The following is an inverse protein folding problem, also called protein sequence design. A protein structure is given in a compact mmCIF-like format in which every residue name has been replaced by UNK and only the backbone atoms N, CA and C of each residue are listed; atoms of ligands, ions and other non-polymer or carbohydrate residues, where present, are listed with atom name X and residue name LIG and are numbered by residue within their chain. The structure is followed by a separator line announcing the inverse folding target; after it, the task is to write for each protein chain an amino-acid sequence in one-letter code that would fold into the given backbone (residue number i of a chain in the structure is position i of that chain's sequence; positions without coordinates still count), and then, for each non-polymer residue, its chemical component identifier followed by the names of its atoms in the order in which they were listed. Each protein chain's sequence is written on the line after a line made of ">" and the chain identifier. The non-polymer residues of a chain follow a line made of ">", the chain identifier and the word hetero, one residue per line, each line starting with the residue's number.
data_IF_292243942659
#
_entry.id   IF_292243942659
#
_cell.length_a   1.000
_cell.length_b   1.000
_cell.length_c   1.000
_cell.angle_alpha   90.00
_cell.angle_beta   90.00
_cell.angle_gamma   90.00
#
_symmetry.space_group_name_H-M   'P 1'
#
loop_
_entity.id
_entity.type
_entity.pdbx_description
1 polymer ?
#
# COMPACT_ATOMS: atom_id res chain seq x y z
N UNK A 1 11.85 -48.88 0.69
CA UNK A 1 12.00 -48.56 0.01
C UNK A 1 11.68 -47.47 0.22
N UNK A 2 11.79 -47.34 0.23
CA UNK A 2 11.67 -46.60 0.40
C UNK A 2 11.38 -45.66 -0.11
N UNK A 3 11.19 -45.32 -0.11
CA UNK A 3 11.01 -44.08 -0.09
C UNK A 3 10.80 -43.41 -0.48
N UNK A 4 10.52 -43.53 -0.27
CA UNK A 4 10.55 -42.80 0.24
C UNK A 4 10.57 -42.02 -0.03
N UNK A 5 10.50 -41.99 0.06
CA UNK A 5 10.23 -41.22 -0.38
C UNK A 5 10.43 -40.23 -0.40
N UNK A 6 10.30 -40.57 -0.70
CA UNK A 6 9.68 -40.09 -0.81
C UNK A 6 9.65 -38.56 -0.92
N UNK A 7 9.38 -39.06 -0.66
CA UNK A 7 9.26 -38.24 -1.41
C UNK A 7 9.07 -37.24 -1.20
N UNK A 8 8.57 -37.10 -1.17
CA UNK A 8 8.53 -36.07 -1.38
C UNK A 8 8.15 -35.70 -1.35
N UNK A 9 8.85 -35.54 -1.68
CA UNK A 9 8.62 -34.56 -1.92
C UNK A 9 7.89 -33.94 -1.86
N UNK A 10 8.06 -34.09 -1.63
CA UNK A 10 7.73 -33.00 -2.23
C UNK A 10 7.34 -32.48 -1.54
N UNK A 11 7.30 -32.42 -1.78
CA UNK A 11 7.65 -31.37 -1.81
C UNK A 11 7.58 -30.43 -1.71
N UNK A 12 7.40 -30.60 -1.82
CA UNK A 12 7.07 -29.72 -2.60
C UNK A 12 7.04 -28.93 -2.57
N UNK A 13 6.82 -28.91 -2.99
CA UNK A 13 6.24 -28.34 -3.26
C UNK A 13 6.07 -27.55 -3.56
N UNK A 14 5.96 -27.69 -3.70
CA UNK A 14 5.26 -26.76 -3.97
C UNK A 14 4.90 -26.08 -3.50
N UNK A 15 4.94 -26.59 -3.27
CA UNK A 15 4.11 -24.80 -3.03
C UNK A 15 5.13 -23.91 -2.85
N UNK A 16 5.45 -24.05 -2.59
CA UNK A 16 6.22 -22.71 -3.35
C UNK A 16 5.61 -21.25 -4.03
N UNK A 17 4.76 -22.12 -4.95
CA UNK A 17 4.38 -21.79 -5.83
C UNK A 17 3.51 -19.97 -5.37
N UNK A 18 2.42 -20.70 -5.36
CA UNK A 18 1.42 -19.49 -5.39
C UNK A 18 1.51 -18.13 -4.38
N UNK A 19 2.66 -19.11 -3.50
CA UNK A 19 2.74 -18.11 -2.00
C UNK A 19 3.71 -16.87 -2.55
N UNK A 20 4.37 -16.94 -3.94
CA UNK A 20 5.66 -15.85 -3.97
C UNK A 20 4.75 -14.69 -4.07
N UNK A 21 3.59 -14.55 -4.71
CA UNK A 21 2.89 -13.35 -5.07
C UNK A 21 2.22 -12.92 -3.62
N UNK A 22 2.22 -13.59 -2.63
CA UNK A 22 1.44 -13.15 -1.50
C UNK A 22 2.70 -12.97 -0.66
N UNK A 23 3.88 -13.11 -0.65
CA UNK A 23 5.38 -12.68 0.12
C UNK A 23 5.45 -11.21 0.62
N UNK A 24 5.10 -10.72 1.33
CA UNK A 24 5.56 -9.43 2.22
C UNK A 24 3.84 -8.78 2.05
N UNK A 25 2.72 -9.73 1.61
CA UNK A 25 1.72 -9.08 0.87
C UNK A 25 0.68 -8.42 2.83
N UNK A 26 0.58 -7.63 2.92
CA UNK A 26 -0.02 -7.61 4.00
C UNK A 26 -1.45 -7.98 4.22
N UNK A 27 -1.84 -8.16 5.69
CA UNK A 27 -3.16 -8.67 5.54
C UNK A 27 -3.87 -7.61 5.89
N UNK A 28 -5.41 -7.69 6.21
CA UNK A 28 -5.90 -6.21 6.73
C UNK A 28 -5.46 -5.98 8.68
N UNK A 29 -5.50 -6.94 9.10
CA UNK A 29 -4.56 -6.18 10.41
C UNK A 29 -3.09 -5.64 10.55
N UNK A 30 -2.39 -6.00 9.51
CA UNK A 30 -0.90 -5.74 9.13
C UNK A 30 -1.56 -4.54 9.00
N UNK A 31 -2.05 -4.07 7.89
CA UNK A 31 -2.57 -2.98 7.13
C UNK A 31 -2.31 -1.90 8.14
N UNK A 32 -3.47 -2.08 8.91
CA UNK A 32 -3.94 -1.23 9.93
C UNK A 32 -2.71 -0.39 11.02
N UNK A 33 -1.96 -1.93 11.30
CA UNK A 33 -1.18 -1.44 12.46
C UNK A 33 0.35 -1.10 11.91
N UNK A 34 0.74 -0.92 10.72
CA UNK A 34 1.42 -0.31 9.65
C UNK A 34 1.12 0.90 9.25
N UNK A 35 0.11 1.44 9.15
CA UNK A 35 0.01 2.80 8.37
C UNK A 35 -0.41 3.37 9.63
N UNK A 36 -1.73 3.17 10.59
CA UNK A 36 -2.41 3.93 11.35
C UNK A 36 -1.74 5.00 12.92
N UNK A 37 -1.92 5.91 12.48
CA UNK A 37 -0.76 6.76 13.57
C UNK A 37 0.65 7.04 13.25
N UNK A 38 1.24 6.77 11.52
CA UNK A 38 2.20 6.97 11.12
C UNK A 38 1.99 8.01 9.72
N UNK A 39 3.10 8.23 9.25
CA UNK A 39 3.02 9.64 7.85
C UNK A 39 3.68 8.32 6.77
N UNK A 40 3.03 7.84 5.50
CA UNK A 40 3.51 7.23 4.20
C UNK A 40 3.63 8.59 3.53
N UNK A 41 4.96 7.93 3.08
CA UNK A 41 5.50 8.88 2.14
C UNK A 41 5.13 8.02 0.67
N UNK A 42 4.49 8.62 0.09
CA UNK A 42 4.14 7.65 -1.62
C UNK A 42 4.82 8.56 -2.51
N UNK A 43 5.83 7.96 -2.84
CA UNK A 43 6.73 8.40 -3.84
C UNK A 43 6.02 9.22 -5.23
N UNK A 44 6.53 9.96 -5.56
CA UNK A 44 5.49 10.52 -6.65
C UNK A 44 6.72 11.29 -7.72
N UNK A 45 6.51 10.87 -9.00
CA UNK A 45 8.19 11.38 -10.21
C UNK A 45 8.97 12.64 -9.20
N UNK A 46 9.89 11.80 -8.37
CA UNK A 46 10.97 12.58 -7.90
C UNK A 46 10.75 13.18 -6.56
N UNK A 47 9.49 13.11 -5.88
CA UNK A 47 8.98 13.91 -4.58
C UNK A 47 8.55 12.50 -3.94
N UNK A 48 7.86 13.37 -2.24
CA UNK A 48 7.19 12.34 -1.62
C UNK A 48 6.06 13.06 -0.80
N UNK A 49 5.36 12.18 -1.00
CA UNK A 49 3.58 13.17 -0.70
C UNK A 49 3.74 12.34 0.62
N UNK A 50 3.65 12.93 1.82
CA UNK A 50 3.34 12.31 2.73
C UNK A 50 1.47 12.25 3.08
N UNK A 51 1.44 11.01 3.73
CA UNK A 51 -0.32 10.90 4.00
C UNK A 51 0.09 10.26 5.37
N UNK A 52 -1.13 10.91 5.83
CA UNK A 52 -1.72 10.25 7.63
C UNK A 52 -2.79 9.43 7.31
N UNK A 53 -2.94 8.37 7.82
CA UNK A 53 -3.85 7.36 7.93
C UNK A 53 -4.54 7.52 9.53
N UNK A 54 -5.44 7.88 10.06
CA UNK A 54 -6.11 8.06 11.37
C UNK A 54 -6.91 6.84 11.18
N UNK A 55 -6.68 6.22 12.88
CA UNK A 55 -7.58 5.10 13.34
C UNK A 55 -8.85 5.11 12.93
N UNK A 56 -9.95 6.45 12.78
CA UNK A 56 -11.29 6.55 12.72
C UNK A 56 -11.64 6.78 11.03
N UNK A 57 -10.47 6.04 10.65
CA UNK A 57 -10.95 6.14 8.91
C UNK A 57 -10.37 6.88 8.27
N UNK A 58 -10.17 8.18 8.57
CA UNK A 58 -10.13 9.68 7.34
C UNK A 58 -8.82 9.54 7.47
N UNK A 59 -7.93 10.64 6.35
CA UNK A 59 -6.58 10.41 5.70
C UNK A 59 -6.59 12.08 5.20
N UNK A 60 -5.20 12.08 5.76
CA UNK A 60 -4.78 13.70 4.95
C UNK A 60 -3.77 13.39 3.83
N UNK A 61 -3.17 14.62 3.35
CA UNK A 61 -1.87 14.64 2.19
C UNK A 61 -1.73 15.86 1.93
N UNK A 62 -0.81 16.63 2.21
CA UNK A 62 0.01 17.64 1.85
C UNK A 62 0.96 17.54 1.28
N UNK A 63 1.12 18.24 -0.12
CA UNK A 63 2.32 18.79 -0.76
C UNK A 63 3.24 19.46 -0.51
N UNK A 64 4.42 19.41 -0.95
CA UNK A 64 5.16 20.33 -0.96
C UNK A 64 4.87 21.82 -1.53
N UNK A 65 5.55 22.98 -1.30
CA UNK A 65 5.82 24.16 -2.15
C UNK A 65 5.93 23.24 -3.58
N UNK A 66 6.86 22.33 -3.77
CA UNK A 66 7.30 22.13 -5.00
C UNK A 66 6.11 21.37 -5.99
N UNK A 67 6.12 20.27 -5.14
CA UNK A 67 4.78 19.60 -5.36
C UNK A 67 3.37 20.33 -6.14
N UNK A 68 3.34 21.22 -5.52
CA UNK A 68 2.01 21.63 -5.55
C UNK A 68 1.97 22.69 -6.43
N UNK A 69 3.39 23.07 -7.15
CA UNK A 69 3.10 23.95 -8.04
C UNK A 69 2.81 23.37 -9.61
N UNK A 70 3.43 21.99 -9.47
CA UNK A 70 3.03 20.86 -10.26
C UNK A 70 1.28 20.39 -10.35
N UNK A 71 0.87 20.71 -9.46
CA UNK A 71 -0.24 19.71 -9.00
C UNK A 71 -1.38 20.00 -10.05
N UNK A 72 -1.67 21.63 -10.63
CA UNK A 72 -2.57 22.02 -11.54
C UNK A 72 -3.95 22.05 -10.60
N UNK A 73 -4.43 22.67 -10.11
CA UNK A 73 -5.76 22.82 -9.97
C UNK A 73 -6.55 21.78 -8.65
N UNK A 74 -5.75 21.03 -8.00
CA UNK A 74 -5.99 19.79 -7.42
C UNK A 74 -5.77 20.66 -5.95
N UNK A 75 -5.50 21.86 -5.86
CA UNK A 75 -4.75 22.31 -4.23
C UNK A 75 -3.39 21.63 -3.78
N UNK A 76 -3.13 22.45 -2.34
CA UNK A 76 -1.79 21.33 -1.96
C UNK A 76 -2.18 20.28 -0.90
N UNK A 77 -3.12 20.42 -0.47
CA UNK A 77 -3.73 19.57 0.34
C UNK A 77 -5.12 19.17 0.28
N UNK A 78 -5.64 17.61 0.49
CA UNK A 78 -6.54 17.72 0.38
C UNK A 78 -7.07 16.19 1.88
N UNK A 79 -7.98 15.71 1.82
CA UNK A 79 -8.29 14.92 2.96
C UNK A 79 -9.22 13.82 2.75
N UNK A 80 -9.47 12.74 2.84
CA UNK A 80 -10.34 12.03 2.34
C UNK A 80 -10.68 10.77 3.53
N UNK A 81 -11.11 9.59 2.89
CA UNK A 81 -11.61 8.35 3.93
C UNK A 81 -10.55 7.06 3.52
N UNK A 82 -10.66 6.32 4.04
CA UNK A 82 -9.63 5.03 4.12
C UNK A 82 -10.59 4.17 5.19
N UNK A 83 -10.22 2.82 4.20
CA UNK A 83 -10.37 1.59 4.86
C UNK A 83 -9.46 0.37 4.17
N UNK A 84 -9.75 -1.08 5.44
CA UNK A 84 -9.18 -1.72 4.92
C UNK A 84 -10.90 -2.95 4.04
N UNK A 85 -10.68 -3.61 3.18
CA UNK A 85 -11.34 -4.22 2.88
C UNK A 85 -10.53 -5.53 1.78
N UNK A 86 -10.73 -6.67 1.72
CA UNK A 86 -10.24 -8.02 1.15
C UNK A 86 -8.52 -7.38 1.43
N UNK A 87 -8.36 -7.89 2.76
CA UNK A 87 -6.90 -7.45 2.45
C UNK A 87 -6.08 -6.49 1.80
N UNK A 88 -6.73 -5.81 1.44
CA UNK A 88 -5.92 -4.23 0.61
C UNK A 88 -6.82 -2.80 1.42
N UNK A 89 -5.82 -1.81 1.32
CA UNK A 89 -5.88 -0.65 1.57
C UNK A 89 -6.66 0.18 0.83
N UNK A 90 -8.11 0.64 0.64
CA UNK A 90 -8.46 1.33 0.08
C UNK A 90 -8.92 2.89 0.35
N UNK A 91 -9.24 3.77 -0.11
CA UNK A 91 -8.88 4.97 -0.34
C UNK A 91 -9.61 5.74 -1.35
N UNK A 92 -10.20 7.18 -0.77
CA UNK A 92 -10.82 8.07 -1.54
C UNK A 92 -10.92 9.52 -0.97
N UNK A 93 -9.92 10.19 -1.50
CA UNK A 93 -9.62 11.31 -1.67
C UNK A 93 -11.08 12.33 -2.04
N UNK A 94 -11.36 13.63 -1.83
CA UNK A 94 -11.90 14.65 -1.43
C UNK A 94 -12.12 14.86 -2.88
N UNK A 95 -10.95 15.44 -3.59
CA UNK A 95 -10.60 16.09 -4.50
C UNK A 95 -9.69 15.58 -5.42
N UNK A 96 -8.47 14.76 -5.14
CA UNK A 96 -7.36 14.33 -5.39
C UNK A 96 -8.19 12.95 -6.11
N UNK A 97 -6.75 12.62 -6.85
CA UNK A 97 -7.70 11.67 -8.22
C UNK A 97 -9.06 11.41 -8.71
N UNK A 98 -9.68 13.16 -8.95
CA UNK A 98 -10.41 13.03 -9.07
C UNK A 98 -12.19 12.70 -8.38
N UNK A 99 -11.46 12.41 -7.26
CA UNK A 99 -12.07 12.01 -5.79
C UNK A 99 -12.64 10.46 -5.97
N UNK A 100 -12.51 9.60 -6.75
CA UNK A 100 -12.30 8.10 -7.27
C UNK A 100 -11.68 7.17 -5.90
N UNK A 101 -12.68 6.09 -5.76
CA UNK A 101 -12.28 5.39 -4.63
C UNK A 101 -10.87 3.89 -5.57
N UNK A 102 -9.93 3.93 -4.56
CA UNK A 102 -9.28 3.38 -5.59
C UNK A 102 -8.70 2.05 -4.09
N UNK A 103 -8.25 0.78 -4.50
CA UNK A 103 -7.72 0.05 -3.27
C UNK A 103 -6.20 -0.07 -3.71
N UNK A 104 -5.68 -0.67 -2.85
CA UNK A 104 -4.09 -1.45 -3.06
C UNK A 104 -3.63 -2.55 -1.97
N UNK A 105 -2.89 -3.40 -2.55
CA UNK A 105 -2.21 -4.81 -1.91
C UNK A 105 -0.63 -3.82 -1.53
N UNK A 106 -0.53 -4.43 -0.55
CA UNK A 106 0.71 -3.45 0.12
C UNK A 106 1.82 -4.67 0.43
N UNK A 107 2.91 -4.60 -0.06
CA UNK A 107 3.93 -5.27 0.86
C UNK A 107 4.90 -4.63 0.98
N UNK A 108 5.22 -5.11 2.36
CA UNK A 108 5.98 -4.17 3.31
C UNK A 108 7.80 -5.03 3.29
N UNK A 109 8.98 -4.17 3.11
CA UNK A 109 10.28 -4.45 3.33
C UNK A 109 10.82 -3.78 3.98
N UNK A 110 11.28 -3.87 5.25
CA UNK A 110 11.79 -2.80 6.08
C UNK A 110 10.89 -1.48 6.09
N UNK A 111 11.43 -0.07 5.71
CA UNK A 111 10.36 0.61 6.09
C UNK A 111 9.85 1.08 4.61
N UNK A 112 10.32 0.34 3.35
CA UNK A 112 9.73 0.52 1.66
C UNK A 112 8.34 -0.19 1.92
N UNK A 113 7.22 0.06 1.56
CA UNK A 113 6.08 -0.36 1.08
C UNK A 113 6.23 -0.33 -0.61
N UNK A 114 6.06 -1.64 -1.02
CA UNK A 114 5.31 -1.72 -2.59
C UNK A 114 3.88 -1.92 -2.63
N UNK A 115 3.18 -0.78 -3.70
CA UNK A 115 1.81 -0.91 -3.11
C UNK A 115 1.45 -1.34 -4.93
N UNK A 116 0.20 -2.06 -5.04
CA UNK A 116 -0.35 -2.90 -6.46
C UNK A 116 -1.35 -2.12 -6.34
N UNK A 117 -2.05 -1.28 -7.32
CA UNK A 117 -3.56 -0.45 -7.13
C UNK A 117 -4.31 -1.83 -8.47
N UNK A 118 -5.89 -1.49 -7.98
CA UNK A 118 -6.81 -2.36 -8.22
C UNK A 118 -6.33 -2.21 -9.66
N UNK A 119 -6.36 -0.99 -10.16
CA UNK A 119 -6.30 -0.73 -11.74
C UNK A 119 -4.88 -1.50 -12.31
N UNK A 120 -4.01 -1.75 -11.45
CA UNK A 120 -2.64 -2.67 -11.95
C UNK A 120 -1.55 -1.56 -11.54
N UNK A 121 -1.54 -0.41 -11.53
CA UNK A 121 -0.71 0.80 -10.86
C UNK A 121 0.11 0.28 -9.77
N UNK A 122 1.51 0.34 -9.99
CA UNK A 122 2.20 -0.11 -9.04
C UNK A 122 3.54 1.35 -8.77
N UNK A 123 4.14 0.71 -7.29
CA UNK A 123 4.48 1.97 -6.65
C UNK A 123 5.30 1.81 -5.95
N UNK A 124 5.85 2.74 -4.99
CA UNK A 124 6.59 2.53 -3.62
C UNK A 124 6.01 3.90 -2.70
N UNK A 125 6.32 3.70 -1.19
CA UNK A 125 6.16 4.39 -0.17
C UNK A 125 6.88 3.76 0.61
N UNK A 126 7.39 5.26 1.56
CA UNK A 126 8.18 4.43 2.98
C UNK A 126 7.53 5.28 4.33
N UNK A 127 7.49 4.33 5.15
CA UNK A 127 6.90 4.04 6.40
C UNK A 127 7.48 5.41 7.45
N UNK A 128 6.88 6.35 7.80
CA UNK A 128 7.92 7.08 8.65
C UNK A 128 7.32 6.91 10.09
N UNK A 129 7.48 7.28 10.81
CA UNK A 129 7.72 7.76 12.20
C UNK A 129 6.95 7.83 13.13
#
# INVERSE_FOLDING_TARGET
>A
MKVGALVLAAGLVLPATGTLAEDGALTGDQLRKTIVGKTVFLKISGFELPIKYAANGRMSGKMSTVAASLARGDGSSDSGKWWVENDQLCQKWTAWMDGKPYCYKLAQRGQTVHWVRSDGRTGTARIGG
#
